data_IF_119696889513
#
_entry.id   IF_119696889513
#
_cell.length_a   1.000
_cell.length_b   1.000
_cell.length_c   1.000
_cell.angle_alpha   90.00
_cell.angle_beta   90.00
_cell.angle_gamma   90.00
#
_symmetry.space_group_name_H-M   'P 1'
#
loop_
_entity.id
_entity.type
_entity.pdbx_description
1 polymer ?
#
# COMPACT_ATOMS: atom_id res chain seq x y z
N UNK A 1 1.69 -31.30 -11.19
CA UNK A 1 -0.11 -31.49 -11.69
C UNK A 1 0.26 -30.97 -12.74
N UNK A 2 -1.16 -32.13 -13.59
CA UNK A 2 -0.85 -31.65 -15.09
C UNK A 2 -1.62 -30.24 -15.73
N UNK A 3 -0.77 -30.16 -16.45
CA UNK A 3 -0.99 -28.76 -17.59
C UNK A 3 -2.37 -28.73 -18.09
N UNK A 4 -2.94 -29.52 -18.20
CA UNK A 4 -3.77 -30.18 -19.07
C UNK A 4 -5.20 -29.74 -18.21
N UNK A 5 -4.98 -29.97 -16.82
CA UNK A 5 -5.96 -30.13 -15.55
C UNK A 5 -6.20 -28.43 -15.24
N UNK A 6 -5.23 -27.39 -15.34
CA UNK A 6 -5.59 -26.27 -15.13
C UNK A 6 -6.01 -25.57 -16.25
N UNK A 7 -5.38 -25.79 -17.48
CA UNK A 7 -6.19 -25.61 -18.26
C UNK A 7 -7.84 -25.65 -18.38
N UNK A 8 -8.42 -26.54 -17.90
CA UNK A 8 -9.82 -27.02 -17.56
C UNK A 8 -10.47 -25.52 -17.04
N UNK A 9 -9.69 -25.22 -16.01
CA UNK A 9 -10.47 -24.43 -14.80
C UNK A 9 -10.51 -23.46 -15.38
N UNK A 10 -9.16 -23.30 -15.74
CA UNK A 10 -8.91 -21.31 -16.18
C UNK A 10 -9.52 -20.78 -17.75
N UNK A 11 -9.12 -21.85 -18.27
CA UNK A 11 -10.06 -21.39 -19.88
C UNK A 11 -11.50 -21.17 -20.05
N UNK A 12 -12.22 -21.58 -19.47
CA UNK A 12 -13.68 -20.79 -19.22
C UNK A 12 -13.91 -19.44 -18.89
N UNK A 13 -13.09 -19.44 -17.45
CA UNK A 13 -13.05 -17.96 -16.95
C UNK A 13 -12.43 -16.83 -17.55
N UNK A 14 -11.46 -17.09 -18.48
CA UNK A 14 -10.80 -16.21 -18.94
C UNK A 14 -11.53 -15.65 -20.57
N UNK A 15 -11.72 -17.18 -21.10
CA UNK A 15 -12.85 -16.68 -22.54
C UNK A 15 -13.92 -16.10 -22.08
N UNK A 16 -14.95 -16.34 -20.72
CA UNK A 16 -15.96 -15.34 -20.67
C UNK A 16 -15.91 -14.04 -20.35
N UNK A 17 -14.82 -13.67 -20.09
CA UNK A 17 -14.36 -12.70 -19.38
C UNK A 17 -13.79 -11.50 -20.96
N UNK A 18 -12.84 -12.18 -21.46
CA UNK A 18 -12.88 -11.73 -23.07
C UNK A 18 -13.55 -11.50 -23.70
N UNK A 19 -14.51 -12.30 -24.17
CA UNK A 19 -15.83 -12.18 -24.73
C UNK A 19 -16.58 -10.61 -24.59
N UNK A 20 -17.30 -10.84 -23.43
CA UNK A 20 -18.02 -9.79 -22.89
C UNK A 20 -16.67 -8.08 -23.05
N UNK A 21 -15.01 -8.24 -22.94
CA UNK A 21 -14.42 -7.42 -22.91
C UNK A 21 -14.38 -6.79 -25.07
N UNK A 22 -14.45 -7.81 -25.65
CA UNK A 22 -14.47 -7.44 -27.15
C UNK A 22 -15.56 -7.21 -27.23
N UNK A 23 -17.06 -7.46 -26.92
CA UNK A 23 -18.43 -6.88 -27.29
C UNK A 23 -18.69 -5.66 -26.65
N UNK A 24 -17.58 -5.24 -25.72
CA UNK A 24 -17.94 -4.01 -24.98
C UNK A 24 -19.04 -4.27 -24.12
N UNK A 25 -19.39 -4.88 -23.46
CA UNK A 25 -20.70 -5.09 -23.06
C UNK A 25 -20.51 -5.66 -21.44
N UNK A 26 -19.09 -5.33 -20.93
CA UNK A 26 -19.05 -5.30 -19.26
C UNK A 26 -19.60 -4.67 -18.56
N UNK A 27 -20.68 -3.35 -19.02
CA UNK A 27 -21.57 -2.60 -17.90
C UNK A 27 -23.24 -3.14 -18.28
N UNK A 28 -23.55 -3.57 -19.78
CA UNK A 28 -24.16 -3.59 -20.06
C UNK A 28 -25.87 -4.37 -19.43
N UNK A 29 -25.56 -5.80 -18.75
CA UNK A 29 -26.01 -6.15 -17.88
C UNK A 29 -26.48 -6.59 -16.40
N UNK A 30 -26.05 -4.87 -15.89
CA UNK A 30 -26.22 -4.52 -14.70
C UNK A 30 -27.41 -5.18 -13.64
N UNK A 31 -27.20 -5.88 -12.89
CA UNK A 31 -28.26 -6.13 -11.71
C UNK A 31 -28.89 -4.75 -11.33
N UNK A 32 -30.54 -4.85 -11.45
CA UNK A 32 -31.25 -3.68 -10.44
C UNK A 32 -31.22 -3.29 -9.50
N UNK A 33 -30.26 -4.26 -8.45
CA UNK A 33 -29.97 -4.07 -7.31
C UNK A 33 -28.99 -3.93 -6.71
N UNK A 34 -28.28 -2.80 -6.30
CA UNK A 34 -26.66 -2.21 -6.94
C UNK A 34 -25.81 -2.98 -5.53
N UNK A 35 -26.26 -3.96 -5.02
CA UNK A 35 -25.57 -4.66 -4.13
C UNK A 35 -25.31 -6.45 -4.63
N UNK A 36 -25.95 -6.64 -5.96
CA UNK A 36 -25.77 -8.34 -6.75
C UNK A 36 -24.87 -7.67 -7.45
N UNK A 37 -23.63 -8.98 -7.43
CA UNK A 37 -23.08 -9.10 -8.65
C UNK A 37 -23.49 -9.34 -9.62
N UNK A 38 -23.29 -8.58 -11.07
CA UNK A 38 -23.76 -9.18 -12.16
C UNK A 38 -22.99 -10.25 -12.70
N UNK A 39 -23.74 -10.32 -13.93
CA UNK A 39 -23.45 -11.65 -14.21
C UNK A 39 -21.79 -11.89 -14.89
N UNK A 40 -21.28 -10.58 -15.00
CA UNK A 40 -19.57 -10.58 -15.16
C UNK A 40 -18.48 -10.14 -14.34
N UNK A 41 -19.35 -9.52 -13.12
CA UNK A 41 -18.21 -9.47 -12.04
C UNK A 41 -18.14 -10.99 -11.31
N UNK A 42 -19.05 -11.90 -11.56
CA UNK A 42 -19.26 -13.17 -10.55
C UNK A 42 -18.30 -13.69 -12.02
N UNK A 43 -17.86 -13.36 -13.27
CA UNK A 43 -16.71 -14.04 -13.42
C UNK A 43 -15.17 -13.62 -13.24
N UNK A 44 -15.48 -12.18 -12.49
CA UNK A 44 -14.30 -11.87 -12.18
C UNK A 44 -14.04 -11.95 -10.76
N UNK A 45 -15.26 -12.44 -10.22
CA UNK A 45 -14.81 -13.19 -8.69
C UNK A 45 -14.28 -14.44 -8.55
N UNK A 46 -14.65 -15.29 -9.81
CA UNK A 46 -13.73 -16.75 -10.02
C UNK A 46 -13.02 -16.56 -10.38
N UNK A 47 -12.51 -15.59 -11.27
CA UNK A 47 -10.70 -15.03 -11.68
C UNK A 47 -9.99 -14.68 -10.80
N UNK A 48 -10.84 -13.91 -9.83
CA UNK A 48 -9.76 -13.49 -8.23
C UNK A 48 -9.62 -14.88 -7.44
N UNK A 49 -10.83 -15.08 -7.50
CA UNK A 49 -10.22 -17.02 -6.19
C UNK A 49 -9.02 -17.53 -7.17
N UNK A 50 -9.03 -17.99 -8.39
CA UNK A 50 -8.19 -19.16 -9.01
C UNK A 50 -7.06 -17.94 -9.06
N UNK A 51 -6.89 -16.46 -8.93
CA UNK A 51 -5.33 -15.85 -9.40
C UNK A 51 -4.86 -16.14 -7.60
N UNK A 52 -5.72 -16.60 -6.74
CA UNK A 52 -4.58 -17.13 -5.44
C UNK A 52 -4.18 -18.11 -5.22
N UNK A 53 -4.12 -19.32 -6.40
CA UNK A 53 -3.18 -20.25 -6.81
C UNK A 53 -2.23 -19.75 -7.76
N UNK A 54 -0.94 -20.45 -7.65
CA UNK A 54 0.41 -19.93 -8.53
C UNK A 54 0.51 -20.11 -10.47
N UNK A 55 -0.47 -21.67 -9.47
CA UNK A 55 -0.31 -22.06 -11.27
C UNK A 55 -1.53 -21.59 -12.30
N UNK A 56 -3.00 -21.43 -11.78
CA UNK A 56 -3.74 -20.38 -12.33
C UNK A 56 -3.48 -19.31 -12.76
N UNK A 57 -2.73 -18.24 -11.69
CA UNK A 57 -2.29 -17.17 -11.85
C UNK A 57 -1.04 -17.43 -13.11
N UNK A 58 -0.42 -18.05 -13.24
CA UNK A 58 -0.05 -18.50 -14.45
C UNK A 58 -0.23 -18.34 -16.12
N UNK A 59 -1.10 -19.23 -15.86
CA UNK A 59 -2.23 -19.24 -16.67
C UNK A 59 -2.93 -18.08 -17.45
N UNK A 60 -2.71 -17.14 -16.28
CA UNK A 60 -3.00 -15.72 -16.88
C UNK A 60 -2.09 -14.80 -17.48
N UNK A 61 -0.86 -15.03 -16.55
CA UNK A 61 0.42 -14.40 -16.82
C UNK A 61 0.52 -14.74 -18.38
N UNK A 62 0.73 -16.25 -19.01
CA UNK A 62 1.27 -16.58 -20.37
C UNK A 62 0.31 -16.43 -21.08
N UNK A 63 -1.24 -15.69 -20.84
CA UNK A 63 -2.16 -15.07 -21.85
C UNK A 63 -2.20 -13.88 -21.94
N UNK A 64 -0.98 -13.35 -20.99
CA UNK A 64 -0.93 -11.21 -21.01
C UNK A 64 -2.50 -10.94 -20.57
N UNK A 65 -2.81 -12.00 -19.62
CA UNK A 65 -4.19 -11.25 -19.30
C UNK A 65 -4.34 -9.97 -18.64
N UNK A 66 -3.41 -9.47 -17.50
CA UNK A 66 -3.02 -8.39 -17.04
C UNK A 66 -3.52 -7.47 -17.82
N UNK A 67 -3.86 -7.35 -18.77
CA UNK A 67 -3.85 -6.31 -20.24
C UNK A 67 -5.32 -6.49 -20.45
N UNK A 68 -5.68 -7.40 -20.33
CA UNK A 68 -7.85 -7.37 -20.12
C UNK A 68 -8.14 -6.59 -19.25
N UNK A 69 -7.37 -6.92 -17.79
CA UNK A 69 -7.62 -6.11 -16.68
C UNK A 69 -7.32 -4.90 -16.70
N UNK A 70 -6.23 -4.43 -17.30
CA UNK A 70 -6.41 -2.90 -17.81
C UNK A 70 -7.55 -2.04 -18.22
N UNK A 71 -7.50 -2.90 -19.29
CA UNK A 71 -8.91 -2.08 -20.41
C UNK A 71 -10.39 -2.81 -19.53
N UNK A 72 -10.36 -3.39 -18.54
CA UNK A 72 -11.40 -3.24 -17.83
C UNK A 72 -11.93 -2.29 -16.86
N UNK A 73 -10.57 -2.16 -16.28
CA UNK A 73 -10.29 -1.14 -15.09
C UNK A 73 -10.76 0.61 -15.93
N UNK A 74 -10.20 0.78 -16.93
CA UNK A 74 -10.37 1.65 -17.83
C UNK A 74 -11.38 2.22 -18.15
N UNK A 75 -12.55 1.55 -18.92
CA UNK A 75 -13.95 0.97 -19.59
C UNK A 75 -15.08 1.22 -18.49
N UNK A 76 -14.89 -0.02 -17.37
CA UNK A 76 -16.04 0.39 -16.50
C UNK A 76 -16.37 1.58 -15.41
N UNK A 77 -17.81 1.99 -15.81
CA UNK A 77 -18.51 2.76 -15.26
C UNK A 77 -18.42 2.17 -13.73
N UNK A 78 -18.81 1.07 -13.22
CA UNK A 78 -19.18 0.29 -11.82
C UNK A 78 -17.35 0.03 -11.10
N UNK A 79 -17.59 0.91 -9.65
CA UNK A 79 -16.91 0.19 -9.06
C UNK A 79 -16.24 -0.87 -8.71
N UNK A 80 -17.39 -1.91 -8.27
CA UNK A 80 -17.35 -3.32 -8.03
C UNK A 80 -16.61 -3.96 -9.16
N UNK A 81 -17.16 -3.74 -10.21
CA UNK A 81 -15.75 -4.08 -11.36
C UNK A 81 -14.98 -4.31 -11.83
N UNK A 82 -13.50 -2.75 -11.63
CA UNK A 82 -12.97 -1.79 -11.08
C UNK A 82 -12.05 -2.56 -9.63
N UNK A 83 -13.16 -2.79 -8.66
CA UNK A 83 -12.39 -3.76 -7.35
C UNK A 83 -11.81 -4.85 -8.03
N UNK A 84 -12.29 -5.43 -8.57
CA UNK A 84 -12.41 -7.05 -8.83
C UNK A 84 -11.26 -7.52 -9.96
N UNK A 85 -11.39 -6.13 -10.91
CA UNK A 85 -10.19 -6.03 -12.02
C UNK A 85 -8.35 -5.86 -11.17
N UNK A 86 -8.33 -5.03 -10.20
CA UNK A 86 -7.49 -4.74 -9.88
C UNK A 86 -7.30 -5.48 -8.63
N UNK A 87 -7.95 -6.48 -7.67
CA UNK A 87 -7.59 -7.46 -6.77
C UNK A 87 -7.24 -8.75 -7.70
N UNK A 88 -7.58 -9.02 -8.33
CA UNK A 88 -6.80 -9.97 -9.32
C UNK A 88 -5.49 -9.90 -10.01
N UNK A 89 -5.04 -8.81 -10.32
CA UNK A 89 -3.72 -7.96 -10.38
C UNK A 89 -2.97 -8.16 -8.76
N UNK A 90 -3.43 -7.71 -7.83
CA UNK A 90 -2.87 -7.50 -6.66
C UNK A 90 -2.87 -9.60 -6.40
N UNK A 91 -4.11 -10.09 -6.95
CA UNK A 91 -3.28 -11.39 -6.24
C UNK A 91 -2.17 -12.23 -6.93
N UNK A 92 -2.61 -11.63 -8.46
CA UNK A 92 -1.73 -12.42 -9.19
C UNK A 92 -0.31 -11.94 -8.78
N UNK A 93 -0.08 -10.55 -8.73
CA UNK A 93 1.66 -9.38 -8.05
C UNK A 93 1.94 -10.51 -6.64
N UNK A 94 1.23 -10.81 -5.80
CA UNK A 94 1.56 -12.19 -4.86
C UNK A 94 2.63 -13.12 -5.02
N UNK A 95 2.46 -13.83 -6.42
CA UNK A 95 3.36 -14.74 -7.01
C UNK A 95 4.38 -14.05 -7.13
N UNK A 96 5.19 -13.50 -6.83
CA UNK A 96 6.65 -13.05 -6.90
C UNK A 96 7.65 -14.13 -7.38
N UNK A 97 7.56 -15.07 -6.64
CA UNK A 97 8.70 -16.32 -6.56
C UNK A 97 8.83 -16.83 -8.42
N UNK A 98 6.92 -16.44 -8.80
CA UNK A 98 7.01 -17.40 -9.67
C UNK A 98 7.21 -16.56 -11.17
N UNK A 99 7.85 -15.42 -10.73
CA UNK A 99 8.51 -14.64 -12.15
C UNK A 99 6.97 -13.43 -12.49
N UNK A 100 5.85 -13.76 -11.64
CA UNK A 100 4.71 -13.24 -11.89
C UNK A 100 4.33 -11.51 -11.18
N UNK A 101 4.52 -11.28 -10.06
CA UNK A 101 4.94 -10.06 -9.78
C UNK A 101 6.13 -9.10 -10.42
N UNK A 102 7.68 -9.80 -10.51
CA UNK A 102 8.57 -8.71 -11.34
C UNK A 102 7.88 -8.61 -12.53
N UNK A 103 7.22 -9.23 -13.49
CA UNK A 103 6.50 -9.17 -14.53
C UNK A 103 5.40 -7.99 -14.64
N UNK A 104 4.69 -7.77 -13.66
CA UNK A 104 3.53 -6.62 -13.49
C UNK A 104 4.44 -5.40 -13.18
N UNK A 105 5.73 -5.48 -12.15
CA UNK A 105 6.14 -4.47 -12.22
C UNK A 105 6.70 -3.66 -13.00
N UNK A 106 7.70 -4.77 -13.88
CA UNK A 106 7.86 -4.12 -15.27
C UNK A 106 6.72 -3.59 -16.38
N UNK A 107 5.75 -3.73 -16.05
CA UNK A 107 4.59 -3.19 -16.67
C UNK A 107 4.25 -1.71 -16.68
N UNK A 108 4.79 -1.00 -16.88
CA UNK A 108 4.85 0.73 -16.71
C UNK A 108 3.57 1.01 -16.34
N UNK A 109 2.69 0.54 -17.43
CA UNK A 109 0.32 0.57 -17.81
C UNK A 109 0.38 0.55 -16.48
N UNK A 110 0.29 -0.65 -15.54
CA UNK A 110 0.08 -0.99 -14.76
C UNK A 110 0.37 0.06 -13.41
N UNK A 111 1.73 0.82 -13.29
CA UNK A 111 1.69 1.71 -12.52
C UNK A 111 1.09 3.37 -12.76
N UNK A 112 1.04 3.54 -14.23
CA UNK A 112 0.30 4.56 -14.35
C UNK A 112 -1.01 4.49 -14.31
N UNK A 113 -1.86 3.74 -14.62
CA UNK A 113 -2.86 3.07 -14.30
C UNK A 113 -3.11 2.80 -11.94
N UNK A 114 -2.30 2.44 -11.66
CA UNK A 114 -2.55 2.95 -9.87
C UNK A 114 -2.54 4.17 -9.50
N UNK A 115 -1.92 5.31 -10.53
CA UNK A 115 -1.20 6.61 -10.32
C UNK A 115 -2.69 7.26 -10.86
N UNK A 116 -3.31 6.88 -11.58
CA UNK A 116 -4.33 7.37 -12.19
C UNK A 116 -5.55 7.16 -11.25
N UNK A 117 -5.78 6.04 -10.88
CA UNK A 117 -7.29 5.46 -9.74
C UNK A 117 -6.26 6.39 -8.36
N UNK A 118 -5.35 6.54 -7.62
CA UNK A 118 -5.32 6.75 -6.52
C UNK A 118 -5.72 8.69 -6.63
N UNK A 119 -5.89 9.08 -8.15
CA UNK A 119 -5.77 10.76 -8.03
C UNK A 119 -7.87 10.73 -8.48
N UNK A 120 -8.17 9.78 -9.43
CA UNK A 120 -9.58 10.10 -9.32
C UNK A 120 -10.20 9.11 -8.55
N UNK A 121 -10.11 8.50 -7.64
CA UNK A 121 -11.05 6.96 -7.53
C UNK A 121 -11.30 7.42 -6.21
N UNK A 122 -12.58 7.53 -5.82
CA UNK A 122 -13.24 7.67 -4.12
C UNK A 122 -13.40 6.60 -3.38
N UNK A 123 -13.89 5.31 -4.38
CA UNK A 123 -14.26 3.92 -3.44
C UNK A 123 -13.11 3.55 -2.81
N UNK A 124 -13.41 2.82 -1.85
CA UNK A 124 -12.41 2.17 -0.63
C UNK A 124 -11.82 1.07 -1.23
N UNK A 125 -13.12 0.19 -1.36
CA UNK A 125 -12.60 -1.34 -2.49
C UNK A 125 -11.68 -1.12 -3.45
N UNK A 126 -11.91 -0.04 -4.45
CA UNK A 126 -11.16 -0.19 -4.96
C UNK A 126 -9.16 0.44 -4.87
N UNK A 127 -9.30 1.32 -3.56
CA UNK A 127 -8.23 2.03 -3.42
C UNK A 127 -7.57 0.97 -2.19
N UNK A 128 -8.17 0.40 -1.76
CA UNK A 128 -7.79 -1.21 -1.20
C UNK A 128 -7.14 -1.90 -1.88
N UNK A 129 -8.08 -2.62 -2.81
CA UNK A 129 -7.15 -3.74 -3.95
C UNK A 129 -5.90 -3.00 -4.63
N UNK A 130 -5.68 -1.63 -5.39
CA UNK A 130 -4.37 -0.67 -5.62
C UNK A 130 -3.30 -0.67 -4.66
N UNK A 131 -3.48 -0.37 -3.48
CA UNK A 131 -2.68 -0.37 -1.90
C UNK A 131 -2.39 -1.58 -1.78
N UNK A 132 -3.08 -2.74 -1.95
CA UNK A 132 -2.17 -4.20 -2.28
C UNK A 132 -1.24 -4.90 -3.36
N UNK A 133 -1.84 -4.43 -4.07
CA UNK A 133 -0.30 -4.27 -5.19
C UNK A 133 0.22 -3.55 -5.24
N UNK A 134 0.13 -2.43 -4.93
CA UNK A 134 1.53 -1.36 -4.69
C UNK A 134 2.41 -2.47 -3.25
N UNK A 135 1.62 -2.54 -2.50
CA UNK A 135 2.11 -2.75 -1.15
C UNK A 135 3.00 -4.53 -1.22
N UNK A 136 2.26 -5.36 -2.54
CA UNK A 136 3.69 -6.59 -3.10
C UNK A 136 4.70 -6.15 -3.44
N UNK A 137 4.58 -4.99 -4.42
CA UNK A 137 5.66 -4.37 -5.18
C UNK A 137 6.80 -3.78 -4.32
N UNK A 138 6.86 -3.40 -3.30
CA UNK A 138 7.10 -2.77 -2.30
C UNK A 138 7.86 -3.74 -1.52
N UNK A 139 7.08 -4.90 -0.95
CA UNK A 139 7.45 -5.22 0.18
C UNK A 139 8.31 -6.35 -0.33
N UNK A 140 8.54 -7.02 -1.43
CA UNK A 140 9.33 -7.83 -1.87
C UNK A 140 10.58 -7.02 -2.88
N UNK A 141 10.89 -5.91 -2.83
CA UNK A 141 11.37 -4.95 -3.41
C UNK A 141 12.25 -4.94 -1.74
N UNK A 142 11.60 -5.11 -0.62
CA UNK A 142 12.35 -4.72 0.55
C UNK A 142 12.75 -6.22 1.49
N UNK A 143 14.22 -6.27 1.31
CA UNK A 143 14.51 -7.99 1.64
C UNK A 143 14.83 -7.41 3.31
N UNK A 144 13.72 -7.68 4.08
CA UNK A 144 14.01 -7.82 5.45
C UNK A 144 14.93 -7.90 6.17
N UNK A 145 15.66 -9.59 5.16
CA UNK A 145 16.55 -10.46 6.23
C UNK A 145 18.07 -9.90 5.70
N UNK A 146 18.10 -8.96 5.13
CA UNK A 146 18.95 -8.31 4.97
C UNK A 146 19.29 -6.79 4.87
N UNK A 147 18.06 -6.88 5.39
CA UNK A 147 18.07 -4.79 5.34
C UNK A 147 18.33 -4.11 4.53
N UNK A 148 18.61 -4.94 2.89
CA UNK A 148 18.77 -4.63 1.45
C UNK A 148 17.47 -4.08 0.72
N UNK A 149 17.52 -2.86 -0.08
CA UNK A 149 16.52 -2.38 -0.80
C UNK A 149 16.61 -2.63 -2.33
N UNK A 150 16.15 -3.34 -3.20
CA UNK A 150 16.17 -3.86 -4.71
C UNK A 150 15.73 -2.55 -5.31
N UNK A 151 16.38 -1.89 -5.56
CA UNK A 151 15.64 -0.66 -6.66
C UNK A 151 15.32 -1.13 -8.50
N UNK A 152 14.11 -0.79 -8.37
CA UNK A 152 13.56 -1.27 -9.60
C UNK A 152 13.26 0.05 -10.28
N UNK A 153 13.67 0.59 -11.62
CA UNK A 153 13.14 1.70 -12.43
C UNK A 153 11.49 2.41 -12.61
N UNK A 154 11.13 1.00 -12.91
CA UNK A 154 9.42 1.91 -12.83
C UNK A 154 9.07 1.85 -11.46
N UNK A 155 9.51 0.97 -10.50
CA UNK A 155 8.88 1.32 -8.99
C UNK A 155 9.55 3.18 -8.53
N UNK A 156 11.04 3.44 -8.97
CA UNK A 156 11.30 4.87 -8.57
C UNK A 156 10.04 5.83 -9.31
N UNK A 157 10.30 5.61 -10.32
CA UNK A 157 9.40 6.47 -11.58
C UNK A 157 7.72 6.59 -11.34
N UNK A 158 7.74 5.45 -10.61
CA UNK A 158 6.01 5.70 -10.14
C UNK A 158 6.18 6.71 -8.66
N UNK A 159 7.15 6.28 -7.90
CA UNK A 159 7.13 7.24 -6.86
C UNK A 159 7.69 8.92 -7.02
N UNK A 160 8.56 9.10 -8.05
CA UNK A 160 8.91 10.33 -8.64
C UNK A 160 7.80 11.39 -9.18
N UNK A 161 7.68 12.74 -8.24
CA UNK A 161 6.70 13.14 -8.48
C UNK A 161 7.21 14.08 -9.32
N UNK A 162 5.62 14.35 -10.48
CA UNK A 162 5.51 14.86 -11.98
C UNK A 162 4.52 16.24 -11.51
N UNK A 163 5.10 16.98 -12.57
CA UNK A 163 4.37 18.59 -11.74
C UNK A 163 2.90 18.86 -12.43
N UNK A 164 2.33 17.74 -13.14
CA UNK A 164 1.10 17.86 -13.33
C UNK A 164 0.09 16.66 -12.88
N UNK A 165 0.61 16.20 -11.96
CA UNK A 165 0.36 15.18 -10.50
C UNK A 165 0.25 15.34 -9.29
N UNK A 166 -0.32 15.22 -8.23
CA UNK A 166 -0.18 14.94 -7.11
C UNK A 166 1.20 13.86 -6.83
N UNK A 167 2.37 13.83 -6.00
CA UNK A 167 2.81 12.78 -5.55
C UNK A 167 1.90 11.68 -5.09
N UNK A 168 2.33 10.57 -5.05
CA UNK A 168 2.34 9.17 -3.95
C UNK A 168 2.25 9.60 -3.09
N UNK A 169 3.28 10.19 -2.70
CA UNK A 169 2.90 10.33 -0.72
C UNK A 169 1.58 10.96 -0.71
N UNK A 170 1.50 12.44 -1.35
CA UNK A 170 0.67 13.18 -0.55
C UNK A 170 -1.08 12.26 -1.11
N UNK A 171 -1.54 11.48 -1.75
CA UNK A 171 -1.81 10.95 -1.94
C UNK A 171 -2.25 9.72 -1.01
N UNK A 172 -1.53 9.55 -0.74
CA UNK A 172 -1.56 8.07 0.88
C UNK A 172 -1.60 9.05 1.84
N UNK A 173 -0.97 10.42 2.02
CA UNK A 173 -1.03 10.79 3.01
C UNK A 173 -2.39 11.63 3.24
N UNK A 174 -3.69 11.90 2.07
CA UNK A 174 -4.58 12.31 2.36
C UNK A 174 -5.44 11.02 2.47
N UNK A 175 -5.20 9.77 2.04
CA UNK A 175 -5.86 8.51 2.05
C UNK A 175 -6.06 8.42 3.64
N UNK A 176 -4.73 8.38 4.24
CA UNK A 176 -4.53 7.83 5.70
C UNK A 176 -5.48 8.99 6.68
N UNK A 177 -5.35 9.99 6.31
CA UNK A 177 -6.09 11.17 6.89
C UNK A 177 -7.39 11.22 7.09
N UNK A 178 -7.82 10.78 6.02
CA UNK A 178 -9.58 10.64 5.69
C UNK A 178 -10.24 9.54 5.29
N UNK A 179 -9.87 8.41 5.74
CA UNK A 179 -10.40 7.10 5.21
C UNK A 179 -11.29 6.73 6.58
N UNK A 180 -12.34 6.36 6.66
CA UNK A 180 -12.89 5.79 7.47
C UNK A 180 -12.73 4.08 7.31
N UNK A 181 -12.60 3.53 6.48
CA UNK A 181 -12.52 1.89 6.22
C UNK A 181 -11.07 1.47 7.08
N UNK A 182 -11.02 0.82 7.68
CA UNK A 182 -9.95 0.72 8.91
C UNK A 182 -9.66 -0.60 8.18
N UNK A 183 -9.74 -1.53 7.10
CA UNK A 183 -8.63 -2.28 6.08
C UNK A 183 -8.02 -1.31 5.21
N UNK A 184 -8.34 -0.70 4.23
CA UNK A 184 -7.53 0.64 3.47
C UNK A 184 -6.52 1.15 4.49
N UNK A 185 -7.46 1.58 5.80
CA UNK A 185 -6.08 2.50 6.64
C UNK A 185 -4.76 1.62 6.69
N UNK A 186 -5.10 0.34 7.55
CA UNK A 186 -4.18 -0.28 7.99
C UNK A 186 -3.15 -0.62 6.56
N UNK A 187 -3.34 -0.61 5.17
CA UNK A 187 -3.01 -1.42 4.30
C UNK A 187 -1.96 0.40 3.51
N UNK A 188 -2.77 1.17 4.04
CA UNK A 188 -2.07 2.05 3.74
C UNK A 188 -1.08 3.07 4.83
N UNK A 189 -0.72 2.71 5.66
CA UNK A 189 0.51 2.83 6.89
C UNK A 189 1.08 1.38 6.60
N UNK A 190 0.75 0.57 6.07
CA UNK A 190 1.84 -0.66 5.51
C UNK A 190 2.76 0.47 4.42
N UNK A 191 1.75 0.36 3.48
CA UNK A 191 2.30 0.67 2.27
C UNK A 191 3.29 1.94 2.80
N UNK A 192 2.82 2.96 3.24
CA UNK A 192 3.30 4.79 3.74
C UNK A 192 4.63 4.12 4.16
N UNK A 193 4.89 3.58 5.05
CA UNK A 193 5.79 2.86 5.84
C UNK A 193 6.97 2.31 4.95
N UNK A 194 6.59 1.61 3.93
CA UNK A 194 7.28 0.90 2.83
C UNK A 194 8.16 2.08 1.76
N UNK A 195 7.19 2.78 1.81
CA UNK A 195 7.59 4.08 0.45
C UNK A 195 8.69 4.84 1.13
N UNK A 196 8.29 5.44 2.47
CA UNK A 196 9.50 5.82 3.32
C UNK A 196 11.01 5.10 3.16
N UNK A 197 10.64 3.98 3.56
CA UNK A 197 12.08 2.49 3.66
C UNK A 197 12.66 2.90 2.02
N UNK A 198 11.77 2.51 1.76
CA UNK A 198 12.48 2.78 -0.38
C UNK A 198 13.23 3.74 -0.66
N UNK A 199 12.05 5.07 -0.71
CA UNK A 199 12.38 6.43 -1.01
C UNK A 199 13.86 6.38 -0.34
N UNK A 200 13.80 6.48 1.12
CA UNK A 200 14.76 6.57 2.16
C UNK A 200 16.11 5.90 1.12
N UNK A 201 15.97 4.59 0.66
CA UNK A 201 17.34 3.99 0.20
C UNK A 201 17.97 4.34 -1.32
N UNK A 202 16.81 4.21 -1.94
CA UNK A 202 17.05 4.55 -2.92
C UNK A 202 17.76 6.10 -3.40
N UNK A 203 17.65 7.02 -2.38
CA UNK A 203 18.21 8.11 -2.08
C UNK A 203 19.22 7.72 -1.69
N UNK A 204 19.52 7.81 -0.51
CA UNK A 204 20.82 6.94 -0.12
C UNK A 204 22.16 6.58 -1.34
N UNK A 205 21.52 5.77 -2.00
CA UNK A 205 22.16 4.61 -2.88
C UNK A 205 22.39 5.85 -4.40
N UNK A 206 21.45 6.42 -4.85
CA UNK A 206 21.48 7.91 -5.70
C UNK A 206 22.87 8.74 -5.02
N UNK A 207 22.46 9.11 -3.87
CA UNK A 207 23.16 10.16 -3.09
C UNK A 207 25.08 9.54 -3.35
N UNK A 208 25.42 8.10 -3.13
CA UNK A 208 26.45 7.78 -2.78
C UNK A 208 27.13 7.62 -4.15
N UNK A 209 26.27 7.24 -5.27
CA UNK A 209 26.66 7.34 -7.15
C UNK A 209 27.21 8.97 -7.54
N UNK A 210 26.03 9.98 -6.94
CA UNK A 210 26.67 11.14 -7.19
C UNK A 210 27.46 12.25 -6.47
N UNK A 211 27.96 11.42 -5.35
CA UNK A 211 29.13 12.06 -4.47
C UNK A 211 30.49 12.30 -5.19
N UNK A 212 30.38 10.86 -6.24
CA UNK A 212 31.56 11.28 -7.16
C UNK A 212 31.21 12.54 -8.17
N UNK A 213 30.48 13.04 -8.05
CA UNK A 213 30.32 13.96 -9.48
C UNK A 213 29.77 15.19 -8.71
N UNK A 214 29.69 15.42 -7.35
CA UNK A 214 29.91 17.04 -6.49
C UNK A 214 28.47 17.64 -7.12
N UNK A 215 27.58 17.38 -6.13
CA UNK A 215 26.27 17.91 -6.18
C UNK A 215 26.16 17.68 -4.21
N UNK A 216 25.15 18.68 -3.75
CA UNK A 216 24.77 18.48 -2.35
C UNK A 216 23.30 17.88 -2.10
N UNK A 217 23.79 16.73 -0.94
CA UNK A 217 23.08 15.40 -1.18
C UNK A 217 21.60 16.13 -0.31
N UNK A 218 21.42 17.01 0.43
CA UNK A 218 20.26 17.44 1.51
C UNK A 218 18.94 17.69 0.82
N UNK A 219 18.88 18.52 -0.46
CA UNK A 219 17.74 18.06 -1.23
C UNK A 219 17.27 17.52 -1.49
N UNK A 220 17.70 16.39 -2.28
CA UNK A 220 17.06 15.37 -2.63
C UNK A 220 15.72 14.02 -1.82
N UNK A 221 16.21 14.05 -0.31
CA UNK A 221 15.31 12.99 0.41
C UNK A 221 13.87 13.99 -0.69
N UNK A 222 13.75 15.37 0.04
CA UNK A 222 12.71 15.98 -0.11
C UNK A 222 11.98 16.20 -1.77
N UNK A 223 12.71 15.82 -1.97
CA UNK A 223 12.22 15.01 -3.80
C UNK A 223 10.56 14.43 -3.94
N UNK A 224 10.59 13.43 -2.96
CA UNK A 224 10.11 12.21 -3.11
C UNK A 224 8.77 12.62 -1.85
N UNK A 225 9.00 13.51 -0.69
CA UNK A 225 8.27 13.32 0.12
C UNK A 225 8.53 15.13 0.80
N UNK A 226 7.19 15.78 0.58
CA UNK A 226 6.38 17.31 0.88
C UNK A 226 6.63 17.16 2.34
N UNK A 227 7.77 18.15 3.09
CA UNK A 227 7.26 18.38 4.51
C UNK A 227 6.22 18.56 4.78
N UNK A 228 5.48 19.20 4.18
CA UNK A 228 4.11 19.28 5.01
C UNK A 228 3.12 17.96 4.77
N UNK A 229 3.32 17.26 4.00
CA UNK A 229 2.69 16.14 4.19
C UNK A 229 3.17 14.92 5.51
N UNK A 230 4.42 15.14 5.48
CA UNK A 230 5.34 14.31 6.88
C UNK A 230 4.69 15.27 7.96
N UNK A 231 4.50 16.54 7.98
CA UNK A 231 4.13 17.00 9.61
C UNK A 231 2.66 16.63 9.79
N UNK A 232 1.45 16.77 8.61
CA UNK A 232 0.11 16.38 8.67
C UNK A 232 -0.16 14.63 9.32
N UNK A 233 1.11 13.55 8.88
CA UNK A 233 1.11 12.37 9.01
C UNK A 233 1.21 12.21 10.13
N UNK A 234 2.63 13.25 11.11
CA UNK A 234 2.88 13.03 12.57
C UNK A 234 1.56 13.67 13.37
N UNK A 235 0.93 14.57 12.80
CA UNK A 235 0.18 15.14 13.42
C UNK A 235 -1.32 14.42 14.00
N UNK A 236 -1.31 13.79 12.99
CA UNK A 236 -2.69 12.77 12.61
C UNK A 236 -2.31 11.49 13.67
N UNK A 237 -1.12 11.04 13.38
CA UNK A 237 -0.68 9.93 13.98
C UNK A 237 -0.37 9.57 15.76
N UNK A 238 0.17 11.16 16.38
CA UNK A 238 -0.15 11.21 17.36
C UNK A 238 -1.46 11.50 17.99
N UNK A 239 -2.51 11.83 17.44
CA UNK A 239 -3.76 11.86 17.84
C UNK A 239 -4.57 10.80 17.59
N UNK A 240 -3.76 10.17 16.92
CA UNK A 240 -4.44 8.74 16.51
C UNK A 240 -4.06 8.06 17.88
N UNK A 241 -2.82 8.10 18.01
CA UNK A 241 -2.68 7.01 19.14
C UNK A 241 -2.79 7.65 20.23
N UNK A 242 -3.19 8.50 20.41
CA UNK A 242 -4.15 9.60 21.69
C UNK A 242 -5.47 8.78 22.32
N UNK A 243 -5.89 8.59 20.53
CA UNK A 243 -7.22 7.93 20.64
C UNK A 243 -7.32 6.76 20.97
N UNK A 244 -6.28 5.87 20.31
CA UNK A 244 -6.24 4.74 20.53
C UNK A 244 -5.73 4.06 22.16
N UNK A 245 -5.27 4.65 22.47
CA UNK A 245 -4.25 4.72 24.09
C UNK A 245 -5.74 5.27 25.15
N UNK A 246 -7.05 5.77 24.53
CA UNK A 246 -8.24 6.24 25.33
C UNK A 246 -9.48 4.71 24.88
N UNK A 247 -8.89 4.09 24.16
CA UNK A 247 -10.33 2.87 24.13
C UNK A 247 -11.31 3.43 22.56
N UNK A 248 -11.08 5.16 22.46
CA UNK A 248 -11.38 5.46 21.66
C UNK A 248 -12.01 5.39 20.03
N UNK A 249 -10.89 4.59 19.61
CA UNK A 249 -10.42 3.98 18.15
C UNK A 249 -11.90 3.86 17.20
N UNK A 250 -10.88 4.18 16.10
CA UNK A 250 -12.09 2.91 14.84
C UNK A 250 -12.52 1.77 15.03
N UNK A 251 -13.47 0.99 14.80
CA UNK A 251 -13.80 -0.32 15.60
C UNK A 251 -14.54 -0.39 17.15
N UNK A 252 -15.04 0.33 17.60
CA UNK A 252 -15.23 0.00 18.99
C UNK A 252 -14.61 -0.26 19.51
N UNK A 253 -13.16 0.30 20.40
CA UNK A 253 -12.23 -0.70 21.10
C UNK A 253 -11.09 -0.14 20.17
N UNK A 254 -9.84 -0.40 21.00
CA UNK A 254 -8.25 -0.21 20.99
C UNK A 254 -7.94 -1.44 19.61
N UNK A 255 -7.72 -1.07 18.66
CA UNK A 255 -7.53 -1.77 17.25
C UNK A 255 -5.41 -1.84 17.29
N UNK A 256 -5.04 -2.60 17.76
CA UNK A 256 -3.47 -3.36 17.47
C UNK A 256 -3.12 -2.47 16.65
N UNK A 257 -3.46 -3.29 14.96
CA UNK A 257 -2.99 -3.09 14.16
C UNK A 257 -2.61 -1.48 13.61
N UNK A 258 -3.58 -0.98 13.91
CA UNK A 258 -3.34 0.60 13.28
C UNK A 258 -2.96 1.10 14.06
N UNK A 259 -2.45 1.14 15.78
CA UNK A 259 -1.50 1.26 16.21
C UNK A 259 -0.37 1.63 15.91
N UNK A 260 0.28 -0.42 15.85
CA UNK A 260 1.66 -0.55 15.63
C UNK A 260 1.49 -0.21 14.10
N UNK A 261 0.99 0.00 13.08
CA UNK A 261 1.69 0.28 12.16
C UNK A 261 1.39 2.16 11.88
N UNK A 262 0.90 2.82 12.74
CA UNK A 262 0.94 3.99 13.01
C UNK A 262 2.46 4.35 14.12
N UNK A 263 2.94 3.90 14.71
CA UNK A 263 4.31 3.54 15.62
C UNK A 263 5.48 3.19 14.34
N UNK A 264 4.95 2.24 13.66
CA UNK A 264 6.19 2.44 12.77
C UNK A 264 6.24 3.48 11.52
N UNK A 265 4.99 3.76 11.43
CA UNK A 265 5.12 4.94 10.27
C UNK A 265 6.25 6.24 10.55
N UNK A 266 5.90 6.57 12.03
CA UNK A 266 6.38 7.47 12.93
C UNK A 266 7.89 7.46 13.11
N UNK A 267 7.96 6.21 13.09
CA UNK A 267 9.25 5.83 13.55
C UNK A 267 10.18 5.73 12.40
N UNK A 268 9.70 5.51 11.18
CA UNK A 268 10.48 5.40 9.87
C UNK A 268 10.73 6.78 9.81
N UNK A 269 9.87 7.79 10.09
CA UNK A 269 9.67 9.08 9.16
C UNK A 269 10.95 9.59 10.31
N UNK A 270 11.19 9.60 11.68
CA UNK A 270 12.02 10.07 12.38
C UNK A 270 13.16 9.17 12.12
N UNK A 271 13.15 8.00 11.76
CA UNK A 271 14.55 7.37 11.80
C UNK A 271 15.17 7.89 10.68
N UNK A 272 14.65 8.16 9.52
CA UNK A 272 15.28 9.02 8.62
C UNK A 272 15.59 10.38 8.38
N UNK A 273 15.37 11.33 9.32
CA UNK A 273 15.16 12.23 9.91
C UNK A 273 14.79 12.94 8.59
N UNK A 274 13.35 12.61 8.50
CA UNK A 274 11.82 13.71 7.54
C UNK A 274 11.31 13.96 8.46
N UNK A 275 11.45 14.00 9.66
CA UNK A 275 10.99 15.41 11.27
C UNK A 275 11.52 15.35 11.90
N UNK A 276 11.80 16.57 12.11
CA UNK A 276 13.14 16.81 13.60
C UNK A 276 12.14 16.94 14.65
N UNK A 277 12.67 17.10 15.51
CA UNK A 277 11.66 16.62 17.00
C UNK A 277 11.59 18.56 17.25
N UNK A 278 12.25 19.44 16.78
CA UNK A 278 12.09 20.39 17.15
C UNK A 278 11.16 20.94 16.30
N UNK A 279 10.56 20.45 15.82
CA UNK A 279 9.29 20.78 14.29
C UNK A 279 7.92 20.34 15.17
N UNK A 280 8.11 18.91 16.34
CA UNK A 280 6.98 18.72 16.77
C UNK A 280 5.98 19.66 17.76
N UNK A 281 7.02 20.21 18.73
CA UNK A 281 6.57 20.72 20.00
C UNK A 281 6.44 20.30 21.03
N UNK A 282 7.20 21.08 22.09
CA UNK A 282 7.46 20.34 23.69
C UNK A 282 5.95 19.33 24.00
N UNK A 283 5.06 19.96 23.59
CA UNK A 283 3.62 19.20 24.11
C UNK A 283 2.98 17.71 23.39
N UNK A 284 3.28 18.22 22.05
CA UNK A 284 3.16 16.73 21.43
C UNK A 284 4.34 15.43 21.27
N UNK A 285 5.29 16.08 22.17
CA UNK A 285 6.25 14.77 22.34
C UNK A 285 5.77 14.30 23.58
N UNK A 286 5.42 15.15 24.21
CA UNK A 286 4.84 14.57 25.60
C UNK A 286 3.80 14.12 25.78
N UNK A 287 2.63 14.18 24.60
CA UNK A 287 1.57 13.61 24.73
C UNK A 287 1.72 12.17 23.93
N UNK A 288 2.79 11.99 22.93
CA UNK A 288 2.86 10.84 22.04
C UNK A 288 3.85 10.25 23.31
N UNK A 289 4.69 10.43 24.16
CA UNK A 289 5.68 9.19 24.85
C UNK A 289 4.20 8.55 25.91
N UNK A 290 3.01 10.13 26.39
CA UNK A 290 2.27 9.17 26.96
C UNK A 290 1.22 8.29 26.74
N UNK A 291 0.70 8.21 25.37
CA UNK A 291 -0.24 7.58 24.51
C UNK A 291 0.70 6.15 24.45
N UNK A 292 2.07 6.29 24.27
CA UNK A 292 2.36 4.92 23.94
C UNK A 292 2.57 4.03 25.17
N UNK A 293 2.74 4.65 26.21
CA UNK A 293 2.57 3.98 27.23
C UNK A 293 1.61 3.42 27.98
N UNK A 294 0.80 4.45 27.81
CA UNK A 294 -1.09 3.52 27.53
C UNK A 294 -1.26 2.44 26.98
N UNK A 295 -0.94 2.45 25.42
CA UNK A 295 -1.44 1.32 24.89
C UNK A 295 -0.28 0.16 25.17
N UNK A 296 1.11 0.45 25.78
CA UNK A 296 1.81 -0.50 27.01
C UNK A 296 1.46 -1.33 27.55
N UNK A 297 0.93 -0.44 28.33
CA UNK A 297 -0.23 -0.88 29.50
C UNK A 297 -0.61 -1.74 29.23
N UNK A 298 -1.75 -1.48 28.28
CA UNK A 298 -3.21 -2.24 27.83
C UNK A 298 -2.94 -3.80 27.32
N UNK A 299 -1.63 -3.50 26.44
CA UNK A 299 -1.12 -4.43 26.15
C UNK A 299 -0.84 -5.40 27.31
N UNK A 300 -0.11 -5.37 28.31
CA UNK A 300 0.25 -5.97 28.62
C UNK A 300 -0.56 -6.34 29.77
N UNK A 301 -1.58 -6.02 30.07
CA UNK A 301 -2.92 -6.53 30.95
C UNK A 301 -3.40 -7.91 30.27
N UNK A 302 -3.20 -7.80 29.06
CA UNK A 302 -3.86 -8.99 28.01
C UNK A 302 -3.03 -10.00 27.95
N UNK A 303 -1.83 -10.19 28.70
CA UNK A 303 -1.04 -11.15 28.11
C UNK A 303 -0.86 -12.24 26.86
N UNK A 304 -0.89 -11.41 26.26
CA UNK A 304 -0.70 -11.67 24.29
C UNK A 304 0.32 -12.24 23.77
N UNK A 305 1.07 -12.91 23.59
CA UNK A 305 2.67 -13.28 23.46
C UNK A 305 3.14 -12.58 21.75
N UNK A 306 2.28 -12.17 21.14
CA UNK A 306 2.71 -11.46 19.94
C UNK A 306 2.87 -10.10 19.87
N UNK A 307 3.37 -9.40 21.03
CA UNK A 307 2.68 -8.12 21.59
C UNK A 307 4.32 -7.02 21.85
N UNK A 308 5.65 -8.50 21.66
CA UNK A 308 7.09 -7.70 22.00
C UNK A 308 7.55 -6.83 20.90
N UNK A 309 6.79 -6.55 19.57
CA UNK A 309 7.04 -5.54 18.48
C UNK A 309 6.30 -4.35 19.00
N UNK A 310 5.08 -3.92 19.49
CA UNK A 310 4.89 -2.62 20.14
C UNK A 310 5.20 -2.24 20.86
N UNK A 311 5.96 -2.98 22.11
CA UNK A 311 7.13 -2.51 23.26
C UNK A 311 8.22 -2.30 22.57
N UNK A 312 8.54 -2.78 21.97
CA UNK A 312 9.99 -2.39 21.57
C UNK A 312 9.71 -1.18 20.14
N UNK A 313 9.07 -1.18 19.58
CA UNK A 313 8.69 -0.27 19.08
C UNK A 313 8.45 1.61 19.46
N UNK A 314 7.17 1.34 20.57
CA UNK A 314 7.65 2.17 21.68
C UNK A 314 8.66 2.68 23.00
N UNK A 315 9.58 2.13 22.42
CA UNK A 315 10.80 2.19 23.50
C UNK A 315 11.69 2.81 22.29
N UNK A 316 11.94 2.41 21.33
CA UNK A 316 12.61 3.13 20.39
C UNK A 316 12.37 4.48 20.15
N UNK A 317 10.89 4.60 19.69
CA UNK A 317 10.19 6.20 19.42
C UNK A 317 10.70 6.62 21.19
N UNK A 318 10.27 6.33 22.33
CA UNK A 318 10.72 7.03 23.59
C UNK A 318 11.89 7.64 23.70
N UNK A 319 13.42 6.71 23.13
CA UNK A 319 14.25 6.74 22.76
C UNK A 319 14.54 7.96 22.24
N UNK A 320 14.42 8.01 20.41
CA UNK A 320 14.25 9.04 19.86
C UNK A 320 13.50 10.24 20.26
N UNK A 321 12.88 10.19 21.27
CA UNK A 321 12.23 11.35 21.54
C UNK A 321 12.59 12.18 22.31
N UNK A 322 13.75 11.52 23.48
CA UNK A 322 14.34 11.68 24.46
C UNK A 322 16.15 12.10 24.16
N UNK A 323 16.55 11.65 22.85
CA UNK A 323 17.79 11.87 22.77
C UNK A 323 17.79 13.41 21.89
N UNK A 324 16.71 13.52 21.76
CA UNK A 324 16.89 15.17 21.25
C UNK A 324 15.78 16.45 21.96
N UNK A 325 15.33 16.06 22.75
CA UNK A 325 15.11 17.17 24.27
C UNK A 325 16.32 17.56 24.70
#
# INVERSE_FOLDING_TARGET
MDANVNLTVVTPILKRILDEVVHNTIDTNNCPDADDDSPFERSLCAAWDVCTVSEYARSFKDNQFHRVLLKIVTMTERNRTRELAMGILANMASHWDCGIGPHLLNDMDILKLCRSILWTENDARVLLETTRLLNTFLACSIDNSHQTVIEHDHLTQFLTPVTMAPSIFHQYTFIICNTLYSELLLKSLELMTRIVVYTNAITHSLSKRKHRLTESVDEEIFKFMDKSDTLLLLHWGAERLEEEGRGVGIGMGFHRGIAKNVMHLLWALMAYGLINITDCGADMVQSLGQSMSRIVSYIQEEEIEEDDDIQNLAQALNTKLSITS
#
